data_IF_771406412480
#
_entry.id   IF_771406412480
#
_cell.length_a   1.000
_cell.length_b   1.000
_cell.length_c   1.000
_cell.angle_alpha   90.00
_cell.angle_beta   90.00
_cell.angle_gamma   90.00
#
_symmetry.space_group_name_H-M   'P 1'
#
loop_
_entity.id
_entity.type
_entity.pdbx_description
1 polymer ?
#
# COMPACT_ATOMS: atom_id res chain seq x y z
N UNK A 1 -75.73 30.44 16.87
CA UNK A 1 -75.10 31.43 18.09
C UNK A 1 -74.41 29.66 18.98
N UNK A 2 -73.15 29.75 18.85
CA UNK A 2 -72.03 29.07 19.45
C UNK A 2 -73.18 27.44 20.14
N UNK A 3 -71.65 26.35 19.71
CA UNK A 3 -70.53 25.75 20.50
C UNK A 3 -69.57 24.83 19.40
N UNK A 4 -69.11 24.61 18.93
CA UNK A 4 -68.30 23.22 19.02
C UNK A 4 -68.53 22.01 18.99
N UNK A 5 -67.71 21.23 18.22
CA UNK A 5 -67.66 19.76 17.57
C UNK A 5 -66.41 19.04 18.33
N UNK A 6 -66.27 17.76 18.96
CA UNK A 6 -65.20 17.42 19.07
C UNK A 6 -65.47 16.07 18.10
N UNK A 7 -64.59 15.91 17.28
CA UNK A 7 -64.86 14.80 16.16
C UNK A 7 -63.45 14.62 16.27
N UNK A 8 -63.57 13.10 16.19
CA UNK A 8 -62.64 12.55 16.24
C UNK A 8 -61.72 12.64 14.67
N UNK A 9 -60.50 13.03 15.00
CA UNK A 9 -59.59 12.94 13.76
C UNK A 9 -58.54 12.31 13.65
N UNK A 10 -58.14 11.27 13.27
CA UNK A 10 -57.10 10.03 13.20
C UNK A 10 -55.38 10.70 12.48
N UNK A 11 -54.66 10.42 13.10
CA UNK A 11 -53.22 10.95 12.51
C UNK A 11 -52.69 9.72 12.58
N UNK A 12 -51.54 9.37 11.41
CA UNK A 12 -50.80 8.31 12.24
C UNK A 12 -49.38 8.95 11.92
N UNK A 13 -48.63 9.17 13.39
CA UNK A 13 -47.38 9.19 13.06
C UNK A 13 -46.74 8.36 13.36
N UNK A 14 -45.61 8.10 12.14
CA UNK A 14 -44.74 7.31 11.89
C UNK A 14 -43.21 7.87 13.32
N UNK A 15 -42.39 6.51 13.36
CA UNK A 15 -41.07 6.41 14.43
C UNK A 15 -41.80 6.22 15.70
N UNK A 16 -40.69 4.43 15.44
CA UNK A 16 -38.93 4.57 14.87
C UNK A 16 -39.07 3.02 15.54
N UNK A 17 -38.94 1.99 14.78
CA UNK A 17 -38.14 0.70 15.48
C UNK A 17 -36.88 0.73 14.84
N UNK A 18 -36.23 1.22 15.86
CA UNK A 18 -34.78 1.32 15.92
C UNK A 18 -34.09 1.68 17.03
N UNK A 19 -33.52 0.18 17.62
CA UNK A 19 -32.24 0.01 18.35
C UNK A 19 -32.16 -1.27 18.96
N UNK A 20 -31.74 -2.64 18.38
CA UNK A 20 -31.28 -3.43 18.84
C UNK A 20 -30.66 -3.98 17.62
N UNK A 21 -29.19 -3.50 17.40
CA UNK A 21 -28.60 -3.79 17.05
C UNK A 21 -26.71 -3.19 17.30
N UNK A 22 -27.30 -2.57 18.56
CA UNK A 22 -25.94 -1.56 18.77
C UNK A 22 -25.00 -2.51 20.01
N UNK A 23 -24.98 -3.63 20.10
CA UNK A 23 -24.09 -4.43 21.23
C UNK A 23 -23.92 -5.84 20.99
N UNK A 24 -23.21 -6.21 19.63
CA UNK A 24 -22.37 -7.08 19.13
C UNK A 24 -21.18 -6.56 18.47
N UNK A 25 -20.58 -5.86 18.86
CA UNK A 25 -19.29 -5.21 17.77
C UNK A 25 -17.74 -4.86 18.52
N UNK A 26 -18.33 -5.49 20.17
CA UNK A 26 -17.32 -5.31 20.84
C UNK A 26 -16.40 -6.51 21.49
N UNK A 27 -15.57 -6.65 21.58
CA UNK A 27 -14.31 -7.91 22.05
C UNK A 27 -14.19 -9.74 21.12
N UNK A 28 -13.52 -9.25 20.06
CA UNK A 28 -12.41 -9.80 19.40
C UNK A 28 -11.29 -9.09 19.41
N UNK A 29 -10.55 -8.26 20.91
CA UNK A 29 -9.45 -7.93 21.02
C UNK A 29 -8.44 -9.01 20.77
N UNK A 30 -8.36 -10.39 19.78
CA UNK A 30 -7.21 -11.26 20.20
C UNK A 30 -5.96 -10.43 20.10
N UNK A 31 -5.52 -10.25 21.21
CA UNK A 31 -3.74 -9.93 21.54
C UNK A 31 -3.40 -10.74 20.85
N UNK A 32 -2.94 -10.52 19.17
CA UNK A 32 -2.13 -10.90 18.68
C UNK A 32 -0.56 -10.80 19.51
N UNK A 33 -0.05 -11.59 19.94
CA UNK A 33 1.22 -11.80 20.44
C UNK A 33 2.02 -11.75 19.33
N UNK A 34 1.97 -10.17 19.01
CA UNK A 34 3.17 -9.44 18.13
C UNK A 34 4.49 -10.21 18.32
N UNK A 35 4.74 -11.82 17.46
CA UNK A 35 6.13 -12.08 17.27
C UNK A 35 6.93 -11.45 17.51
N UNK A 36 8.08 -11.25 17.69
CA UNK A 36 9.38 -10.45 17.28
C UNK A 36 8.97 -10.10 15.77
N UNK A 37 9.51 -9.24 15.15
CA UNK A 37 9.13 -9.08 13.78
C UNK A 37 11.04 -9.69 13.26
N UNK A 38 10.80 -10.48 12.31
CA UNK A 38 11.72 -11.38 11.59
C UNK A 38 12.22 -10.41 10.40
N UNK A 39 13.33 -10.50 9.97
CA UNK A 39 13.85 -10.09 8.36
C UNK A 39 12.98 -10.43 7.49
N UNK A 40 12.77 -11.87 6.93
CA UNK A 40 12.06 -12.68 6.59
C UNK A 40 10.71 -12.04 6.32
N UNK A 41 9.67 -12.18 8.04
CA UNK A 41 8.40 -11.56 8.04
C UNK A 41 8.37 -10.09 7.59
N UNK A 42 9.23 -9.34 7.84
CA UNK A 42 9.55 -7.87 7.00
C UNK A 42 9.12 -7.74 5.38
N UNK A 43 10.38 -8.47 5.05
CA UNK A 43 10.30 -8.95 3.53
C UNK A 43 9.06 -9.30 2.96
N UNK A 44 8.25 -10.53 3.78
CA UNK A 44 7.51 -11.02 3.07
C UNK A 44 5.85 -10.04 3.00
N UNK A 45 6.09 -9.31 3.92
CA UNK A 45 5.04 -8.08 4.37
C UNK A 45 5.07 -7.18 3.44
N UNK A 46 6.27 -6.26 3.56
CA UNK A 46 6.88 -5.69 2.32
C UNK A 46 6.44 -5.39 1.07
N UNK A 47 6.84 -6.73 0.23
CA UNK A 47 6.29 -7.16 -1.04
C UNK A 47 5.12 -7.54 -1.49
N UNK A 48 4.15 -8.30 -0.29
CA UNK A 48 2.67 -8.12 -0.13
C UNK A 48 1.80 -6.83 -0.24
N UNK A 49 2.39 -5.95 0.73
CA UNK A 49 1.32 -5.02 1.14
C UNK A 49 1.74 -3.61 0.05
N UNK A 50 2.85 -3.52 -0.59
CA UNK A 50 3.72 -2.31 -1.75
C UNK A 50 2.72 -2.02 -2.95
N UNK A 51 1.44 -0.86 -2.62
CA UNK A 51 0.75 -0.89 -3.57
C UNK A 51 1.10 -0.41 -4.79
N UNK A 52 2.51 0.02 -5.37
CA UNK A 52 3.55 0.20 -6.94
C UNK A 52 3.55 -1.41 -7.15
N UNK A 53 4.01 -2.43 -6.47
CA UNK A 53 4.23 -3.50 -6.62
C UNK A 53 2.66 -4.22 -7.10
N UNK A 54 1.67 -3.66 -6.64
CA UNK A 54 0.59 -4.19 -6.96
C UNK A 54 -0.15 -3.47 -7.90
N UNK A 55 0.39 -2.12 -8.36
CA UNK A 55 -0.01 -1.16 -9.83
C UNK A 55 0.91 -1.78 -10.89
N UNK A 56 1.99 -2.39 -10.44
CA UNK A 56 2.68 -3.20 -11.76
C UNK A 56 1.87 -4.45 -12.44
N UNK A 57 1.65 -5.49 -11.48
CA UNK A 57 0.92 -6.44 -11.10
C UNK A 57 -0.03 -6.57 -11.85
N UNK A 58 -0.97 -5.69 -11.77
CA UNK A 58 -2.40 -5.12 -12.80
C UNK A 58 -2.32 -4.97 -13.71
N UNK A 59 -0.69 -3.91 -14.42
CA UNK A 59 -0.54 -3.50 -15.41
C UNK A 59 -0.01 -5.07 -16.87
N UNK A 60 0.28 -5.32 -15.53
CA UNK A 60 0.84 -7.06 -16.70
C UNK A 60 -0.20 -7.61 -17.45
N UNK A 61 -1.00 -8.02 -15.90
CA UNK A 61 -2.35 -8.26 -16.08
C UNK A 61 -3.57 -7.46 -17.55
N UNK A 62 -3.26 -6.69 -17.15
CA UNK A 62 -4.07 -5.85 -18.51
C UNK A 62 -3.14 -6.28 -19.74
N UNK A 63 -1.89 -5.64 -19.75
CA UNK A 63 -1.36 -5.91 -20.97
C UNK A 63 -1.33 -7.65 -22.08
N UNK A 64 -1.33 -8.20 -20.71
CA UNK A 64 -2.17 -9.60 -20.99
C UNK A 64 -3.05 -9.99 -22.00
N UNK A 65 -4.26 -9.60 -21.54
CA UNK A 65 -5.33 -9.42 -22.20
C UNK A 65 -5.65 -8.60 -23.05
N UNK A 66 -5.16 -7.58 -23.34
CA UNK A 66 -4.65 -6.36 -24.46
C UNK A 66 -4.08 -7.38 -25.82
N UNK A 67 -3.04 -8.20 -25.35
CA UNK A 67 -2.81 -8.92 -26.59
C UNK A 67 -3.32 -9.83 -27.08
N UNK A 68 -4.56 -10.76 -25.85
CA UNK A 68 -4.92 -11.83 -26.54
C UNK A 68 -6.26 -11.05 -27.30
N UNK A 69 -6.99 -9.81 -26.79
CA UNK A 69 -7.32 -9.03 -27.27
C UNK A 69 -7.48 -8.42 -28.64
N UNK A 70 -6.22 -8.21 -28.97
CA UNK A 70 -5.40 -7.29 -30.17
C UNK A 70 -5.34 -8.89 -31.44
N UNK A 71 -5.14 -9.77 -31.13
CA UNK A 71 -5.15 -10.97 -31.80
C UNK A 71 -5.95 -11.50 -32.65
N UNK A 72 -7.13 -11.26 -31.78
CA UNK A 72 -8.26 -11.69 -32.44
C UNK A 72 -8.62 -11.16 -33.53
N UNK A 73 -9.81 -11.33 -34.25
CA UNK A 73 -10.75 -10.57 -35.63
C UNK A 73 -11.46 -9.47 -35.10
N UNK A 74 -11.33 -9.06 -35.77
CA UNK A 74 -12.54 -7.43 -34.89
C UNK A 74 -14.06 -8.09 -35.76
N UNK A 75 -14.76 -7.29 -34.47
CA UNK A 75 -16.41 -8.01 -34.30
C UNK A 75 -17.04 -7.65 -35.72
N UNK A 76 -17.80 -8.85 -35.90
CA UNK A 76 -18.93 -8.89 -37.21
C UNK A 76 -20.01 -7.34 -36.63
N UNK A 77 -19.93 -5.83 -37.52
CA UNK A 77 -20.70 -5.37 -37.78
C UNK A 77 -22.41 -6.00 -38.25
N UNK A 78 -23.42 -6.24 -37.62
CA UNK A 78 -25.02 -6.21 -37.90
C UNK A 78 -25.18 -4.54 -38.40
N UNK A 79 -26.01 -4.56 -39.80
CA UNK A 79 -26.57 -3.85 -40.42
C UNK A 79 -27.95 -3.78 -40.76
N UNK A 80 -28.38 -3.22 -40.34
CA UNK A 80 -30.17 -3.22 -40.49
C UNK A 80 -30.28 -2.03 -41.11
N UNK A 81 -31.26 -1.94 -42.47
CA UNK A 81 -31.44 -0.92 -43.64
C UNK A 81 -33.03 -1.62 -43.94
N UNK A 82 -33.82 -0.17 -44.39
CA UNK A 82 -34.84 -0.15 -44.90
C UNK A 82 -34.80 1.06 -46.22
N UNK A 83 -35.26 0.19 -47.01
CA UNK A 83 -35.27 1.09 -48.58
C UNK A 83 -36.68 1.48 -49.00
N UNK A 84 -37.13 2.63 -49.46
CA UNK A 84 -38.15 2.95 -50.31
C UNK A 84 -39.67 3.03 -49.04
N UNK A 85 -38.72 3.48 -48.22
CA UNK A 85 -40.03 3.45 -46.86
C UNK A 85 -41.28 4.51 -46.93
N UNK A 86 -42.30 4.08 -47.02
CA UNK A 86 -43.44 5.48 -47.06
C UNK A 86 -43.44 6.36 -45.90
N UNK A 87 -43.61 7.10 -46.44
CA UNK A 87 -43.13 8.31 -45.24
C UNK A 87 -44.53 8.74 -44.61
N UNK A 88 -45.76 8.85 -45.07
CA UNK A 88 -47.08 8.89 -44.91
C UNK A 88 -47.83 8.23 -43.88
N UNK A 89 -47.52 6.95 -43.82
CA UNK A 89 -48.12 6.04 -42.57
C UNK A 89 -46.65 4.93 -42.62
N UNK A 90 -47.36 4.32 -41.11
CA UNK A 90 -46.50 3.32 -40.91
C UNK A 90 -46.87 1.72 -41.06
N UNK A 91 -47.30 1.70 -42.71
CA UNK A 91 -47.77 0.53 -42.99
C UNK A 91 -46.75 -0.10 -44.44
N UNK A 92 -45.74 -1.02 -44.22
CA UNK A 92 -45.18 -1.29 -45.16
C UNK A 92 -45.32 -1.63 -45.95
N UNK A 93 -46.72 -2.08 -46.49
CA UNK A 93 -47.48 -2.83 -47.68
C UNK A 93 -48.22 -1.95 -48.62
N UNK A 94 -47.73 -0.78 -48.50
CA UNK A 94 -48.04 0.45 -49.09
C UNK A 94 -47.54 1.03 -50.29
N UNK A 95 -46.37 0.89 -50.35
CA UNK A 95 -45.47 0.34 -51.70
C UNK A 95 -44.57 -1.10 -52.31
N UNK A 96 -45.20 -1.44 -53.58
CA UNK A 96 -44.70 -2.50 -53.49
C UNK A 96 -42.98 -2.97 -53.91
N UNK A 97 -42.29 -1.98 -53.66
CA UNK A 97 -40.44 -1.66 -53.64
C UNK A 97 -39.84 -1.78 -52.27
N UNK A 98 -40.85 -1.71 -51.17
CA UNK A 98 -40.39 -1.67 -49.31
C UNK A 98 -39.77 -2.57 -49.48
N UNK A 99 -38.30 -2.50 -49.43
CA UNK A 99 -37.34 -3.51 -48.75
C UNK A 99 -36.62 -3.22 -47.65
N UNK A 100 -36.88 -4.14 -46.80
CA UNK A 100 -36.34 -4.57 -45.62
C UNK A 100 -34.87 -5.32 -45.62
N UNK A 101 -33.36 -4.97 -45.23
CA UNK A 101 -32.27 -5.60 -45.72
C UNK A 101 -31.65 -5.55 -43.93
N UNK A 102 -31.16 -7.18 -44.10
CA UNK A 102 -30.50 -7.11 -42.90
C UNK A 102 -28.79 -7.54 -43.28
N UNK A 103 -28.05 -6.80 -43.02
CA UNK A 103 -26.67 -7.26 -43.77
C UNK A 103 -25.73 -8.20 -42.46
N UNK A 104 -24.70 -8.74 -42.83
CA UNK A 104 -23.91 -9.03 -41.29
C UNK A 104 -22.06 -8.90 -42.30
N UNK A 105 -21.24 -7.77 -41.94
CA UNK A 105 -19.91 -7.89 -42.32
C UNK A 105 -19.00 -7.73 -41.27
N UNK A 106 -17.59 -8.48 -41.43
CA UNK A 106 -16.31 -8.53 -40.83
C UNK A 106 -15.13 -8.24 -41.88
N UNK A 107 -14.59 -7.31 -41.16
CA UNK A 107 -12.98 -7.61 -41.76
C UNK A 107 -12.45 -8.33 -41.39
N UNK A 108 -11.58 -8.52 -42.43
CA UNK A 108 -10.29 -9.19 -42.41
C UNK A 108 -8.90 -8.57 -42.34
N UNK A 109 -7.86 -8.35 -41.70
CA UNK A 109 -6.91 -7.86 -42.00
C UNK A 109 -5.53 -8.93 -42.46
N UNK A 110 -4.89 -8.52 -43.04
CA UNK A 110 -3.32 -8.79 -43.82
C UNK A 110 -2.99 -10.35 -43.10
N UNK A 111 -2.67 -11.42 -43.63
CA UNK A 111 -2.21 -12.41 -42.95
C UNK A 111 -0.89 -11.70 -42.37
N UNK A 112 -1.15 -12.21 -40.58
CA UNK A 112 0.20 -12.21 -39.88
C UNK A 112 0.55 -10.84 -38.67
N UNK A 113 -0.67 -9.50 -39.37
CA UNK A 113 -0.65 -8.39 -38.60
C UNK A 113 -1.24 -8.39 -37.18
N UNK A 114 -2.65 -9.26 -37.44
CA UNK A 114 -2.48 -9.58 -35.82
C UNK A 114 -1.85 -10.14 -34.64
N UNK A 115 -1.50 -10.80 -35.06
CA UNK A 115 -0.51 -11.78 -34.50
C UNK A 115 1.11 -10.83 -33.92
N UNK A 116 1.52 -10.29 -35.02
CA UNK A 116 2.21 -8.85 -34.41
C UNK A 116 2.14 -8.65 -33.78
N UNK A 117 0.55 -7.67 -33.78
CA UNK A 117 0.44 -6.66 -32.75
C UNK A 117 0.32 -7.31 -31.40
N UNK A 118 -0.48 -8.95 -31.44
CA UNK A 118 -0.67 -9.50 -30.03
C UNK A 118 1.09 -9.78 -29.74
N UNK A 119 1.80 -9.91 -30.34
CA UNK A 119 3.05 -10.01 -29.69
C UNK A 119 4.03 -8.96 -29.21
N UNK A 120 3.55 -7.72 -30.12
CA UNK A 120 3.95 -6.44 -29.36
C UNK A 120 3.57 -6.38 -27.96
N UNK A 121 2.22 -6.54 -27.32
CA UNK A 121 1.51 -6.40 -26.44
C UNK A 121 2.25 -7.31 -25.36
N UNK A 122 2.21 -8.52 -25.72
CA UNK A 122 3.37 -9.56 -24.94
C UNK A 122 4.54 -8.91 -24.79
N UNK A 123 5.30 -8.48 -25.87
CA UNK A 123 6.69 -7.88 -25.05
C UNK A 123 6.29 -6.85 -24.19
N UNK A 124 5.36 -5.55 -24.82
CA UNK A 124 5.55 -4.70 -23.43
C UNK A 124 5.04 -5.59 -21.99
N UNK A 125 4.17 -6.16 -22.16
CA UNK A 125 3.83 -6.87 -20.67
C UNK A 125 4.92 -7.29 -20.13
N UNK A 126 6.10 -8.41 -20.64
CA UNK A 126 7.45 -8.80 -20.59
C UNK A 126 8.14 -7.74 -20.00
N UNK A 127 8.17 -6.38 -20.06
CA UNK A 127 9.12 -5.17 -19.91
C UNK A 127 8.73 -4.86 -18.25
N UNK A 128 7.33 -4.91 -18.70
CA UNK A 128 6.48 -4.35 -17.04
C UNK A 128 6.86 -5.51 -16.22
N UNK A 129 6.93 -6.68 -16.30
CA UNK A 129 7.56 -7.77 -15.71
C UNK A 129 8.95 -7.86 -15.33
N UNK A 130 9.82 -7.58 -16.03
CA UNK A 130 11.07 -6.98 -15.70
C UNK A 130 10.94 -5.80 -14.68
N UNK A 131 10.55 -4.61 -15.24
CA UNK A 131 10.54 -3.77 -13.74
C UNK A 131 9.84 -4.04 -12.39
N UNK A 132 8.72 -4.63 -12.57
CA UNK A 132 7.99 -5.87 -11.26
C UNK A 132 9.34 -5.97 -10.69
N UNK A 133 10.34 -7.34 -10.95
CA UNK A 133 11.17 -7.63 -10.72
C UNK A 133 12.25 -6.92 -10.25
N UNK A 134 12.91 -5.59 -10.87
CA UNK A 134 13.66 -4.81 -10.57
C UNK A 134 13.40 -4.07 -9.32
N UNK A 135 11.86 -3.78 -8.90
CA UNK A 135 10.99 -2.72 -7.97
C UNK A 135 11.31 -3.52 -6.70
N UNK A 136 10.82 -4.97 -7.01
CA UNK A 136 11.17 -5.62 -5.66
C UNK A 136 12.06 -6.06 -4.78
N UNK A 137 12.82 -6.15 -5.66
CA UNK A 137 14.87 -6.52 -5.53
C UNK A 137 14.98 -5.09 -4.85
N UNK A 138 14.76 -4.27 -5.22
CA UNK A 138 15.56 -2.98 -4.95
C UNK A 138 15.09 -2.48 -3.31
N UNK A 139 13.18 -2.60 -3.17
CA UNK A 139 12.70 -2.47 -2.25
C UNK A 139 13.03 -3.95 -0.99
N UNK A 140 13.54 -4.86 -1.65
CA UNK A 140 14.10 -5.50 -0.38
C UNK A 140 15.33 -5.16 0.48
N UNK A 141 15.84 -4.70 -0.90
CA UNK A 141 17.71 -4.36 -1.11
C UNK A 141 17.49 -2.66 0.77
N UNK A 142 16.63 -2.04 0.29
CA UNK A 142 16.13 -0.68 0.52
C UNK A 142 15.50 -1.22 2.57
N UNK A 143 14.97 -1.98 2.63
CA UNK A 143 14.39 -2.75 4.19
C UNK A 143 15.27 -3.26 4.63
N UNK A 144 16.07 -4.90 3.64
CA UNK A 144 17.61 -4.79 4.13
C UNK A 144 18.77 -3.95 4.93
N UNK A 145 18.60 -2.78 4.45
CA UNK A 145 19.56 -1.96 5.03
C UNK A 145 19.03 -1.09 5.96
N UNK A 146 17.73 -1.00 5.88
CA UNK A 146 16.95 -0.19 7.04
C UNK A 146 17.25 -1.08 8.33
N UNK A 147 16.93 -2.45 7.89
CA UNK A 147 16.85 -3.55 9.25
C UNK A 147 18.18 -3.66 9.60
N UNK A 148 19.52 -3.67 9.12
CA UNK A 148 20.40 -3.45 9.54
C UNK A 148 20.73 -2.11 10.15
N UNK A 149 20.80 -0.88 9.97
CA UNK A 149 20.93 0.23 10.38
C UNK A 149 19.84 0.19 11.67
N UNK A 150 18.86 -0.02 11.74
CA UNK A 150 18.42 -0.40 13.04
C UNK A 150 18.91 -1.33 14.20
N UNK A 151 19.29 -2.27 13.53
CA UNK A 151 20.29 -3.41 14.23
C UNK A 151 21.69 -2.61 14.74
N UNK A 152 22.21 -2.13 13.92
CA UNK A 152 23.52 -1.52 14.44
C UNK A 152 23.63 -0.62 15.49
N UNK A 153 22.29 0.59 15.24
CA UNK A 153 22.12 1.42 15.97
C UNK A 153 21.79 0.86 17.70
N UNK A 154 20.77 -0.44 17.54
CA UNK A 154 20.46 -0.61 18.92
C UNK A 154 21.85 -1.44 19.40
N UNK A 155 22.52 -2.09 18.66
CA UNK A 155 24.19 -2.37 19.59
C UNK A 155 24.61 -1.59 19.78
N UNK A 156 25.18 -0.19 18.94
CA UNK A 156 26.03 0.82 19.72
C UNK A 156 25.37 1.54 20.81
N UNK A 157 24.05 1.66 20.89
CA UNK A 157 23.47 2.12 21.69
C UNK A 157 23.71 1.05 23.19
N UNK A 158 23.30 -0.23 23.09
CA UNK A 158 23.77 -1.29 24.49
C UNK A 158 25.21 -0.68 25.10
N UNK A 159 26.40 -0.63 24.07
CA UNK A 159 27.78 -0.64 23.63
C UNK A 159 28.24 0.32 24.84
N UNK A 160 27.45 1.90 24.10
CA UNK A 160 27.24 3.52 25.00
C UNK A 160 26.91 2.99 26.50
N UNK A 161 25.74 2.61 26.53
CA UNK A 161 24.94 2.94 27.58
C UNK A 161 26.22 1.72 28.83
N UNK A 162 26.66 0.87 27.91
CA UNK A 162 27.64 -0.31 28.89
C UNK A 162 29.15 0.65 29.50
N UNK A 163 29.28 1.58 28.30
CA UNK A 163 30.99 2.44 29.16
C UNK A 163 30.31 3.23 29.46
N UNK A 164 29.05 3.62 29.94
CA UNK A 164 28.64 4.66 30.73
C UNK A 164 29.21 4.26 32.41
N UNK A 165 28.21 2.90 31.74
CA UNK A 165 28.53 2.24 33.36
C UNK A 165 29.98 1.81 34.43
N UNK A 166 31.02 1.12 32.96
CA UNK A 166 31.82 1.42 33.33
C UNK A 166 32.43 2.74 33.96
N UNK A 167 32.91 4.17 33.13
CA UNK A 167 33.05 5.61 33.74
C UNK A 167 32.67 5.24 34.86
N UNK A 168 31.34 5.05 35.03
CA UNK A 168 30.36 5.68 36.72
C UNK A 168 31.44 4.90 37.99
N UNK A 169 31.79 3.35 37.54
CA UNK A 169 32.10 2.50 38.19
C UNK A 169 33.75 3.05 38.39
N UNK A 170 34.52 3.62 37.21
CA UNK A 170 36.11 4.20 37.53
C UNK A 170 35.53 5.31 38.14
N UNK A 171 35.30 6.10 38.66
CA UNK A 171 35.10 7.32 39.36
C UNK A 171 34.80 6.77 40.76
N UNK A 172 33.86 5.89 41.35
CA UNK A 172 33.49 5.17 42.45
C UNK A 172 34.95 4.69 43.01
N UNK A 173 35.55 3.64 41.94
CA UNK A 173 36.74 3.48 42.47
C UNK A 173 38.29 4.26 42.81
N UNK A 174 37.93 5.08 42.53
CA UNK A 174 39.04 6.73 42.40
C UNK A 174 38.59 7.46 43.62
N UNK A 175 37.30 7.40 43.82
CA UNK A 175 37.17 8.30 44.94
C UNK A 175 37.47 7.20 46.31
N UNK A 176 37.34 6.00 46.15
CA UNK A 176 37.32 5.18 46.88
C UNK A 176 39.16 5.81 47.49
N UNK A 177 39.73 5.07 46.70
CA UNK A 177 41.15 4.98 46.83
C UNK A 177 42.14 6.48 47.14
N UNK A 178 41.03 7.52 47.05
CA UNK A 178 41.53 8.53 47.70
C UNK A 178 41.14 8.67 49.34
N UNK A 179 39.38 8.20 49.41
CA UNK A 179 39.20 8.43 50.60
C UNK A 179 40.24 7.32 51.65
N UNK A 180 40.96 6.22 51.26
CA UNK A 180 41.77 5.57 51.41
C UNK A 180 43.11 5.88 51.93
N UNK A 181 43.11 7.07 51.32
CA UNK A 181 45.03 8.10 51.37
C UNK A 181 45.62 6.92 50.56
N UNK A 182 45.04 6.18 49.73
CA UNK A 182 45.81 5.46 48.34
C UNK A 182 45.75 5.49 47.06
N UNK A 183 45.20 6.77 46.47
CA UNK A 183 44.81 7.60 45.54
C UNK A 183 45.15 8.91 45.41
N UNK A 184 45.21 10.00 44.36
CA UNK A 184 45.63 11.19 44.33
C UNK A 184 43.80 12.26 44.36
N UNK A 185 43.60 13.02 44.60
CA UNK A 185 42.97 14.04 43.91
C UNK A 185 42.90 14.01 42.30
N UNK A 186 44.41 14.23 42.15
CA UNK A 186 44.07 14.17 40.06
C UNK A 186 43.52 13.06 39.82
N UNK A 187 43.53 12.13 40.63
CA UNK A 187 43.19 10.64 39.80
C UNK A 187 41.67 10.73 39.45
N UNK A 188 41.07 11.35 40.99
CA UNK A 188 39.49 11.30 40.73
C UNK A 188 39.10 12.13 40.06
N UNK A 189 39.89 13.88 39.37
CA UNK A 189 39.56 14.30 38.23
C UNK A 189 39.62 13.99 37.51
N UNK A 190 40.61 13.33 36.93
CA UNK A 190 40.75 12.48 35.60
C UNK A 190 39.89 11.83 35.47
N UNK A 191 39.54 10.89 36.10
CA UNK A 191 37.78 10.20 36.21
C UNK A 191 36.77 10.79 35.89
N UNK A 192 36.83 11.72 36.69
CA UNK A 192 35.54 12.88 36.13
C UNK A 192 35.52 13.20 34.92
N UNK A 193 36.42 13.55 34.26
CA UNK A 193 37.02 14.23 32.93
C UNK A 193 36.68 13.46 31.76
N UNK A 194 37.48 12.30 32.15
CA UNK A 194 37.02 10.92 31.01
C UNK A 194 35.44 10.54 30.72
N UNK A 195 34.73 10.45 32.08
CA UNK A 195 33.44 10.69 32.25
C UNK A 195 32.71 11.48 31.60
N UNK A 196 32.86 12.75 31.70
CA UNK A 196 32.60 14.19 30.99
C UNK A 196 32.63 14.36 29.53
N UNK A 197 33.80 13.83 29.13
CA UNK A 197 34.32 13.58 27.81
C UNK A 197 33.53 12.76 27.26
N UNK A 198 33.09 11.60 27.83
CA UNK A 198 32.19 10.46 26.94
C UNK A 198 30.40 10.94 27.09
N UNK A 199 30.39 11.48 27.85
CA UNK A 199 28.80 11.92 27.98
C UNK A 199 28.74 13.01 26.95
N UNK A 200 29.71 13.91 26.81
CA UNK A 200 29.82 14.82 25.16
C UNK A 200 29.83 14.21 24.05
N UNK A 201 30.37 13.49 24.14
CA UNK A 201 30.66 12.26 22.65
C UNK A 201 29.33 11.74 22.32
N UNK A 202 28.35 11.20 23.35
CA UNK A 202 27.26 10.63 23.60
C UNK A 202 26.22 11.76 22.90
N UNK A 203 25.95 12.98 23.43
CA UNK A 203 25.43 14.07 23.32
C UNK A 203 25.29 14.04 21.96
N UNK A 204 26.86 14.42 21.27
CA UNK A 204 27.28 14.84 19.42
C UNK A 204 26.62 13.48 18.89
N UNK A 205 27.02 12.42 19.10
CA UNK A 205 26.01 11.22 17.59
C UNK A 205 24.76 11.35 18.02
N UNK A 206 24.06 11.39 19.32
CA UNK A 206 22.16 11.74 19.68
C UNK A 206 21.96 12.54 18.16
N UNK A 207 22.77 14.34 18.64
CA UNK A 207 22.54 15.13 17.83
C UNK A 207 22.80 14.64 16.06
N UNK A 208 23.65 13.94 15.56
CA UNK A 208 23.93 13.36 14.38
C UNK A 208 22.66 12.59 13.99
N UNK A 209 22.68 12.02 15.24
CA UNK A 209 21.18 10.25 14.35
C UNK A 209 19.84 11.49 14.20
N UNK A 210 19.84 12.81 15.25
CA UNK A 210 18.28 13.11 15.05
C UNK A 210 18.28 14.20 13.85
N UNK A 211 19.84 14.46 13.30
CA UNK A 211 19.62 15.39 11.85
C UNK A 211 19.36 14.02 10.58
N UNK A 212 19.89 12.97 11.17
CA UNK A 212 19.22 12.04 9.33
C UNK A 212 18.02 10.75 9.15
N UNK A 213 17.31 11.53 10.70
CA UNK A 213 15.74 10.90 10.23
C UNK A 213 15.61 12.02 9.86
#
# INVERSE_FOLDING_TARGET
>A
MYTNIPGRFIQPTWGGIRLSVGVLLLLSATPAWAASLSLQSAEAVALRQNPGLGALTQKIAELRHKAVAVAQLPDPHLALGAANLPLNSFSMNQQQMSMLSVGLSQTFPSFGKLGLEGQQAGVEAQAVADTLRGQSAELVLLLRRAWLQALYTENAMATVRHQEQLEAASVQAALALYRSTQGSQAEVLRAQLARDSLANDITRLQAEQASDL
#
